data_IF_967070361051
#
_entry.id   IF_967070361051
#
_cell.length_a   1.000
_cell.length_b   1.000
_cell.length_c   1.000
_cell.angle_alpha   90.00
_cell.angle_beta   90.00
_cell.angle_gamma   90.00
#
_symmetry.space_group_name_H-M   'P 1'
#
loop_
_entity.id
_entity.type
_entity.pdbx_description
1 polymer ?
#
# COMPACT_ATOMS: atom_id res chain seq x y z
N UNK A 1 -1.08 -5.39 -17.81
CA UNK A 1 0.12 -6.90 -17.88
C UNK A 1 -0.63 -7.05 -16.32
N UNK A 2 -1.08 -7.87 -15.98
CA UNK A 2 -1.90 -8.37 -14.73
C UNK A 2 -0.57 -8.97 -13.48
N UNK A 3 -0.70 -8.29 -12.75
CA UNK A 3 0.81 -8.39 -11.31
C UNK A 3 0.18 -9.56 -10.57
N UNK A 4 0.82 -10.50 -10.86
CA UNK A 4 0.29 -11.60 -9.43
C UNK A 4 1.46 -11.32 -8.33
N UNK A 5 0.31 -11.17 -6.96
CA UNK A 5 1.47 -11.77 -5.68
C UNK A 5 0.94 -12.84 -5.02
N UNK A 6 2.29 -13.97 -4.57
CA UNK A 6 2.50 -14.90 -4.15
C UNK A 6 3.23 -15.46 -3.08
N UNK A 7 2.61 -15.89 -1.96
CA UNK A 7 3.77 -16.17 -0.95
C UNK A 7 4.19 -17.20 -0.94
N UNK A 8 4.85 -17.53 -0.02
CA UNK A 8 5.73 -19.22 -0.08
C UNK A 8 4.73 -19.66 0.87
N UNK A 9 5.14 -20.76 0.42
CA UNK A 9 3.80 -21.88 0.62
C UNK A 9 2.25 -22.06 0.14
N UNK A 10 2.27 -20.84 -1.14
CA UNK A 10 1.08 -20.42 -1.41
C UNK A 10 0.64 -21.56 -2.04
N UNK A 11 -0.53 -22.46 -2.28
CA UNK A 11 -1.28 -23.50 -3.00
C UNK A 11 -2.03 -22.88 -3.73
N UNK A 12 -1.64 -23.25 -5.65
CA UNK A 12 -2.09 -23.04 -6.48
C UNK A 12 -2.80 -23.87 -7.31
N UNK A 13 -4.10 -24.68 -7.81
CA UNK A 13 -4.27 -25.50 -9.27
C UNK A 13 -3.98 -25.15 -10.37
N UNK A 14 -3.15 -25.74 -10.72
CA UNK A 14 -2.69 -26.12 -12.18
C UNK A 14 -3.37 -27.04 -13.12
N UNK A 15 -3.78 -27.17 -14.45
CA UNK A 15 -4.89 -28.39 -14.77
C UNK A 15 -5.45 -29.30 -13.76
N UNK A 16 -5.97 -28.89 -12.71
CA UNK A 16 -6.79 -29.72 -11.78
C UNK A 16 -5.24 -30.67 -11.11
N UNK A 17 -4.28 -29.82 -10.90
CA UNK A 17 -3.28 -30.48 -10.18
C UNK A 17 -3.28 -29.51 -8.92
N UNK A 18 -3.34 -29.50 -7.79
CA UNK A 18 -2.53 -28.75 -6.88
C UNK A 18 -1.35 -28.78 -6.94
N UNK A 19 -0.29 -27.69 -6.68
CA UNK A 19 0.79 -27.38 -6.68
C UNK A 19 1.21 -26.10 -5.26
N UNK A 20 2.14 -26.33 -4.70
CA UNK A 20 2.91 -25.25 -3.73
C UNK A 20 4.10 -24.60 -4.02
N UNK A 21 3.93 -23.35 -4.05
CA UNK A 21 5.21 -22.30 -4.30
C UNK A 21 5.87 -22.61 -3.51
N UNK A 22 7.41 -23.19 -3.97
CA UNK A 22 8.21 -23.55 -2.56
C UNK A 22 9.76 -22.55 -2.63
N UNK A 23 9.81 -21.30 -3.57
CA UNK A 23 10.53 -20.24 -4.06
C UNK A 23 10.36 -19.73 -5.30
N UNK A 24 11.24 -18.22 -5.14
CA UNK A 24 11.17 -17.35 -6.19
C UNK A 24 12.81 -17.42 -6.50
N UNK A 25 13.17 -17.75 -8.07
CA UNK A 25 14.29 -17.54 -8.12
C UNK A 25 14.30 -15.87 -9.54
N UNK A 26 15.12 -14.90 -8.68
CA UNK A 26 14.68 -13.75 -9.45
C UNK A 26 13.94 -12.60 -9.69
N UNK A 27 12.97 -13.24 -8.66
CA UNK A 27 11.67 -12.46 -8.92
C UNK A 27 10.87 -12.67 -10.09
N UNK A 28 11.44 -13.12 -11.33
CA UNK A 28 10.64 -13.65 -12.88
C UNK A 28 10.00 -15.30 -12.51
N UNK A 29 10.65 -15.75 -12.28
CA UNK A 29 10.81 -17.35 -11.94
C UNK A 29 9.94 -17.83 -10.84
N UNK A 30 8.76 -18.73 -10.37
CA UNK A 30 8.09 -19.55 -9.51
C UNK A 30 8.33 -21.05 -9.70
N UNK A 31 8.66 -21.19 -8.67
CA UNK A 31 8.80 -22.82 -8.34
C UNK A 31 8.31 -23.24 -7.44
N UNK A 32 7.32 -24.16 -8.15
CA UNK A 32 6.45 -24.87 -7.81
C UNK A 32 6.51 -26.37 -7.57
N UNK A 33 5.86 -26.77 -6.19
CA UNK A 33 6.29 -28.18 -6.32
C UNK A 33 4.66 -28.71 -6.26
N UNK A 34 4.46 -29.57 -6.99
CA UNK A 34 3.11 -30.88 -7.08
C UNK A 34 2.80 -31.48 -5.93
N UNK A 35 1.76 -31.29 -5.10
CA UNK A 35 1.60 -31.90 -3.79
C UNK A 35 1.33 -33.28 -3.76
N UNK A 36 1.14 -34.08 -4.91
CA UNK A 36 0.73 -35.37 -5.06
C UNK A 36 2.06 -36.09 -5.06
N UNK A 37 3.19 -35.62 -5.75
CA UNK A 37 4.33 -36.74 -6.11
C UNK A 37 5.60 -35.53 -5.83
N UNK A 38 5.53 -34.60 -5.35
CA UNK A 38 6.83 -33.52 -5.22
C UNK A 38 7.29 -33.22 -6.24
N UNK A 39 6.71 -33.35 -7.91
CA UNK A 39 7.46 -32.93 -9.02
C UNK A 39 7.54 -31.60 -9.07
N UNK A 40 8.84 -31.19 -9.33
CA UNK A 40 9.13 -29.57 -9.46
C UNK A 40 8.91 -28.83 -10.72
N UNK A 41 7.93 -28.11 -10.78
CA UNK A 41 7.62 -27.45 -11.96
C UNK A 41 7.89 -25.81 -11.76
N UNK A 42 8.97 -25.36 -12.87
CA UNK A 42 9.26 -24.00 -13.05
C UNK A 42 7.97 -23.53 -13.93
N UNK A 43 7.76 -22.02 -13.14
CA UNK A 43 7.09 -21.25 -14.51
C UNK A 43 7.01 -19.79 -14.03
N UNK A 44 7.24 -19.15 -15.34
CA UNK A 44 7.43 -17.43 -15.01
C UNK A 44 6.06 -17.34 -14.32
N UNK A 45 5.98 -15.90 -13.77
CA UNK A 45 5.12 -15.29 -12.92
C UNK A 45 4.18 -14.89 -14.18
N UNK A 46 4.70 -14.62 -15.79
CA UNK A 46 3.76 -14.32 -16.86
C UNK A 46 2.92 -15.35 -16.72
N UNK A 47 3.39 -16.26 -17.21
CA UNK A 47 2.77 -17.83 -17.69
C UNK A 47 1.56 -17.80 -16.67
N UNK A 48 2.27 -17.83 -15.40
CA UNK A 48 1.63 -17.98 -14.32
C UNK A 48 -0.20 -17.17 -14.00
N UNK A 49 -0.13 -16.42 -14.04
CA UNK A 49 -0.90 -14.49 -14.44
C UNK A 49 -1.48 -15.21 -16.01
N UNK A 50 -1.47 -15.41 -16.98
CA UNK A 50 -1.99 -15.57 -17.89
C UNK A 50 -2.49 -17.14 -17.89
N UNK A 51 -2.43 -18.10 -17.08
CA UNK A 51 -2.94 -19.52 -16.90
C UNK A 51 -4.41 -18.91 -16.02
N UNK A 52 -4.04 -18.01 -14.79
CA UNK A 52 -5.12 -17.46 -13.99
C UNK A 52 -5.96 -16.68 -14.85
N UNK A 53 -5.76 -15.95 -15.59
CA UNK A 53 -6.96 -15.48 -16.75
C UNK A 53 -7.64 -15.94 -17.62
N UNK A 54 -6.71 -17.33 -17.97
CA UNK A 54 -7.84 -18.05 -18.45
C UNK A 54 -8.35 -19.17 -17.90
N UNK A 55 -8.69 -18.87 -16.66
CA UNK A 55 -9.48 -19.87 -15.98
C UNK A 55 -8.81 -21.16 -15.36
N UNK A 56 -7.58 -21.84 -16.29
CA UNK A 56 -7.01 -22.83 -16.07
C UNK A 56 -5.93 -22.69 -14.79
N UNK A 57 -5.81 -22.01 -14.29
CA UNK A 57 -5.16 -21.54 -12.46
C UNK A 57 -5.83 -20.91 -11.25
N UNK A 58 -5.98 -21.69 -10.54
CA UNK A 58 -6.99 -21.00 -9.09
C UNK A 58 -5.66 -21.10 -7.82
N UNK A 59 -5.86 -19.68 -6.75
CA UNK A 59 -5.57 -19.69 -5.70
C UNK A 59 -5.97 -20.03 -4.75
N UNK A 60 -5.25 -21.25 -4.05
CA UNK A 60 -6.15 -21.24 -3.03
C UNK A 60 -5.99 -21.09 -1.25
N UNK A 61 -6.94 -20.33 -0.73
CA UNK A 61 -6.64 -19.43 0.53
C UNK A 61 -5.83 -20.96 1.31
N UNK A 62 -4.49 -20.20 2.01
CA UNK A 62 -3.94 -20.85 3.12
C UNK A 62 -4.80 -20.91 4.18
N UNK A 63 -5.79 -21.51 4.71
CA UNK A 63 -6.23 -21.59 5.94
C UNK A 63 -5.46 -21.66 7.39
N UNK A 64 -5.85 -20.63 8.69
CA UNK A 64 -4.80 -20.30 9.67
C UNK A 64 -4.01 -19.39 9.09
N UNK A 65 -3.87 -18.65 8.10
CA UNK A 65 -3.03 -17.36 7.84
C UNK A 65 -3.96 -15.90 7.78
N UNK A 66 -5.18 -15.77 8.37
CA UNK A 66 -5.90 -14.78 8.82
C UNK A 66 -5.90 -13.81 7.19
N UNK A 67 -5.29 -14.16 6.19
CA UNK A 67 -4.84 -13.75 5.01
C UNK A 67 -5.80 -14.17 3.79
N UNK A 68 -7.09 -14.15 3.73
CA UNK A 68 -7.42 -14.56 2.36
C UNK A 68 -6.48 -14.41 0.96
N UNK A 69 -6.64 -14.97 0.10
CA UNK A 69 -5.34 -14.62 -1.10
C UNK A 69 -6.09 -13.57 -2.09
N UNK A 70 -6.41 -12.40 -1.39
CA UNK A 70 -6.73 -11.28 -2.53
C UNK A 70 -6.22 -11.18 -4.00
N UNK A 71 -6.91 -11.94 -4.75
CA UNK A 71 -6.35 -11.31 -6.40
C UNK A 71 -6.23 -10.02 -5.97
N UNK A 72 -5.64 -9.30 -5.56
CA UNK A 72 -5.30 -7.88 -5.79
C UNK A 72 -5.66 -7.27 -7.41
N UNK A 73 -6.94 -6.79 -7.42
CA UNK A 73 -7.84 -6.14 -7.75
C UNK A 73 -7.11 -4.87 -7.36
N UNK A 74 -6.53 -4.60 -6.45
CA UNK A 74 -6.05 -3.19 -6.06
C UNK A 74 -4.88 -2.34 -6.43
N UNK A 75 -3.84 -3.53 -7.87
CA UNK A 75 -3.32 -2.65 -8.69
C UNK A 75 -3.98 -2.12 -10.09
N UNK A 76 -5.57 -2.22 -10.59
CA UNK A 76 -5.88 -1.93 -11.42
C UNK A 76 -6.63 -0.35 -11.17
N UNK A 77 -7.29 0.02 -10.01
CA UNK A 77 -7.22 1.44 -9.51
C UNK A 77 -6.51 2.38 -9.80
N UNK A 78 -5.33 1.92 -9.64
CA UNK A 78 -4.38 3.25 -10.56
C UNK A 78 -3.93 2.75 -11.73
N UNK A 79 -4.85 3.22 -12.33
CA UNK A 79 -4.74 2.86 -14.06
C UNK A 79 -3.64 4.31 -14.36
N UNK A 80 -2.35 4.06 -14.91
CA UNK A 80 -1.52 5.50 -15.18
C UNK A 80 -2.34 6.35 -16.01
N UNK A 81 -3.39 6.37 -16.71
CA UNK A 81 -4.01 7.17 -17.41
C UNK A 81 -4.55 8.44 -16.32
N UNK A 82 -5.28 7.96 -14.93
CA UNK A 82 -5.89 8.17 -14.13
C UNK A 82 -5.41 9.74 -13.06
N UNK A 83 -3.68 9.19 -13.42
CA UNK A 83 -2.50 9.64 -12.27
C UNK A 83 -3.13 11.17 -12.53
N UNK A 84 -2.53 11.71 -11.60
CA UNK A 84 -2.32 13.50 -11.40
C UNK A 84 -1.24 13.91 -12.03
N UNK A 85 -1.35 15.20 -12.66
CA UNK A 85 -0.08 15.38 -13.47
C UNK A 85 1.25 15.44 -12.64
N UNK A 86 1.15 15.97 -11.68
CA UNK A 86 2.55 15.75 -10.46
C UNK A 86 2.65 14.15 -10.42
N UNK A 87 2.09 13.50 -10.35
CA UNK A 87 2.40 12.17 -9.55
C UNK A 87 2.84 11.20 -10.96
N UNK A 88 2.44 11.85 -12.15
CA UNK A 88 2.94 10.97 -13.34
C UNK A 88 3.83 12.03 -13.60
N UNK A 89 4.64 13.13 -13.75
CA UNK A 89 5.95 14.00 -14.09
C UNK A 89 6.91 12.50 -13.08
N UNK A 90 6.54 12.37 -11.93
CA UNK A 90 7.52 11.71 -10.47
C UNK A 90 7.75 10.48 -11.25
N UNK A 91 6.45 9.51 -11.60
CA UNK A 91 6.26 8.27 -12.05
C UNK A 91 7.52 8.40 -13.29
N UNK A 92 7.43 8.90 -14.19
CA UNK A 92 8.14 9.00 -15.66
C UNK A 92 9.46 9.45 -15.69
N UNK A 93 10.00 10.20 -14.47
CA UNK A 93 11.01 10.59 -13.73
C UNK A 93 11.32 9.34 -13.33
N UNK A 94 10.83 8.18 -12.27
CA UNK A 94 11.72 7.23 -12.03
C UNK A 94 11.83 6.05 -12.93
N UNK A 95 10.41 6.03 -13.78
CA UNK A 95 10.96 5.04 -15.20
C UNK A 95 12.00 5.25 -15.62
N UNK A 96 12.68 6.49 -16.52
CA UNK A 96 14.11 6.68 -16.88
C UNK A 96 14.77 6.39 -15.90
N UNK A 97 14.99 6.60 -14.35
CA UNK A 97 16.20 5.84 -13.96
C UNK A 97 16.36 4.77 -14.02
N UNK A 98 14.96 3.57 -13.66
CA UNK A 98 14.81 1.90 -13.70
C UNK A 98 15.01 1.75 -15.01
N UNK A 99 14.88 1.93 -16.05
CA UNK A 99 15.03 1.91 -17.44
C UNK A 99 16.51 1.75 -17.63
N UNK A 100 17.13 2.91 -17.41
CA UNK A 100 18.94 2.61 -17.15
C UNK A 100 19.19 1.80 -16.59
N UNK A 101 18.63 1.16 -15.36
CA UNK A 101 18.97 0.40 -14.66
C UNK A 101 18.98 -1.18 -15.41
N UNK A 102 17.86 -1.40 -15.97
CA UNK A 102 17.87 -2.90 -16.44
C UNK A 102 18.77 -2.78 -17.85
N UNK A 103 18.95 -1.36 -18.42
CA UNK A 103 19.46 -1.44 -19.79
C UNK A 103 21.10 -1.58 -19.93
N UNK A 104 21.37 -1.15 -18.32
CA UNK A 104 22.70 -0.86 -18.01
C UNK A 104 23.52 -2.15 -17.61
N UNK A 105 22.77 -3.30 -17.67
CA UNK A 105 22.95 -4.50 -17.00
C UNK A 105 23.48 -4.56 -15.31
N UNK A 106 23.08 -3.85 -14.67
CA UNK A 106 23.98 -3.73 -13.11
C UNK A 106 23.42 -4.94 -12.17
N UNK A 107 24.66 -5.83 -12.41
CA UNK A 107 24.34 -7.45 -11.80
C UNK A 107 24.26 -6.54 -10.23
N UNK A 108 24.87 -5.63 -9.33
CA UNK A 108 25.17 -5.88 -8.08
C UNK A 108 24.56 -4.14 -7.74
N UNK A 109 23.59 -3.55 -6.66
CA UNK A 109 23.06 -2.27 -6.71
C UNK A 109 23.86 -1.72 -5.29
N UNK A 110 24.85 -1.74 -5.90
CA UNK A 110 25.64 -0.70 -4.84
C UNK A 110 26.00 0.69 -5.12
N UNK A 111 26.48 1.65 -4.51
CA UNK A 111 27.05 2.78 -4.57
C UNK A 111 27.87 2.94 -5.63
N UNK A 112 28.77 2.22 -5.54
CA UNK A 112 29.74 2.36 -6.82
C UNK A 112 29.01 2.49 -8.07
N UNK A 113 28.39 1.10 -8.63
CA UNK A 113 28.07 1.09 -9.70
C UNK A 113 26.92 1.87 -10.23
N UNK A 114 25.77 2.33 -8.80
CA UNK A 114 24.39 2.96 -9.23
C UNK A 114 24.67 4.33 -9.53
N UNK A 115 25.59 5.31 -8.68
CA UNK A 115 26.39 6.67 -8.94
C UNK A 115 27.05 7.04 -9.92
N UNK A 116 27.61 6.26 -11.30
CA UNK A 116 28.19 6.75 -12.52
C UNK A 116 26.39 6.74 -13.20
N UNK A 117 25.50 5.55 -12.84
CA UNK A 117 24.17 5.89 -14.14
C UNK A 117 23.46 6.79 -13.67
N UNK A 118 23.12 7.17 -12.29
CA UNK A 118 22.15 8.43 -11.97
C UNK A 118 22.55 9.62 -12.31
N UNK A 119 24.48 10.05 -12.14
CA UNK A 119 25.15 11.27 -12.81
C UNK A 119 24.24 10.86 -14.44
N UNK A 120 24.90 10.24 -14.98
CA UNK A 120 24.27 10.00 -16.61
C UNK A 120 22.93 10.16 -17.17
N UNK A 121 21.82 9.30 -16.08
CA UNK A 121 20.48 9.88 -16.88
C UNK A 121 20.05 11.07 -15.85
N UNK A 122 20.61 11.78 -14.59
CA UNK A 122 20.41 13.05 -14.58
C UNK A 122 20.59 14.05 -15.84
N UNK A 123 21.62 14.03 -16.64
CA UNK A 123 22.14 14.51 -17.15
C UNK A 123 21.11 14.53 -18.31
N UNK A 124 21.18 13.12 -18.58
CA UNK A 124 20.31 13.09 -19.58
C UNK A 124 19.03 13.67 -19.75
N UNK A 125 18.02 14.04 -18.92
CA UNK A 125 16.74 13.82 -18.50
C UNK A 125 17.01 15.46 -17.74
N UNK A 126 17.90 15.81 -17.90
CA UNK A 126 18.14 17.58 -17.19
C UNK A 126 17.36 17.84 -15.66
N UNK A 127 17.53 16.59 -14.83
CA UNK A 127 17.31 16.42 -13.25
C UNK A 127 17.82 17.28 -12.76
N UNK A 128 17.61 18.22 -12.05
CA UNK A 128 18.16 19.29 -11.09
C UNK A 128 18.31 18.57 -9.49
N UNK A 129 18.26 17.73 -9.51
CA UNK A 129 17.92 16.93 -8.18
C UNK A 129 17.50 15.44 -8.07
N UNK A 130 18.90 14.80 -8.53
CA UNK A 130 18.80 13.26 -8.80
C UNK A 130 18.67 12.80 -7.64
N UNK A 131 18.35 11.36 -7.95
CA UNK A 131 17.93 10.89 -6.08
C UNK A 131 19.38 10.04 -5.89
N UNK A 132 19.54 10.07 -4.53
CA UNK A 132 20.37 9.51 -4.26
C UNK A 132 20.58 8.14 -4.53
N UNK A 133 21.36 6.98 -4.54
CA UNK A 133 21.61 5.58 -4.68
C UNK A 133 20.36 4.83 -4.16
N UNK A 134 20.52 5.16 -3.01
CA UNK A 134 19.80 3.79 -1.89
C UNK A 134 18.70 4.30 -2.43
N UNK A 135 18.01 5.39 -3.25
CA UNK A 135 16.39 5.70 -3.56
C UNK A 135 16.75 4.94 -4.88
N UNK A 136 17.03 4.60 -5.86
CA UNK A 136 16.96 3.84 -6.85
C UNK A 136 17.06 2.38 -6.27
N UNK A 137 17.96 2.07 -5.47
CA UNK A 137 17.72 0.77 -4.90
C UNK A 137 16.34 0.03 -4.15
N UNK A 138 16.05 1.16 -3.40
CA UNK A 138 14.71 0.96 -3.14
C UNK A 138 13.67 1.07 -4.03
N UNK A 139 13.65 2.15 -5.13
CA UNK A 139 12.73 1.40 -6.23
C UNK A 139 12.64 0.03 -7.21
N UNK A 140 14.08 -0.23 -7.21
CA UNK A 140 14.38 -1.66 -8.00
C UNK A 140 13.80 -2.79 -7.28
N UNK A 141 14.23 -2.71 -5.99
CA UNK A 141 13.43 -3.88 -4.75
C UNK A 141 12.19 -3.58 -4.29
N UNK A 142 11.05 -2.55 -4.89
CA UNK A 142 9.88 -3.10 -4.90
C UNK A 142 9.48 -3.43 -6.49
N UNK A 143 9.99 -2.75 -6.85
CA UNK A 143 9.64 -3.39 -8.71
C UNK A 143 9.97 -5.46 -8.84
N UNK A 144 11.07 -5.30 -8.26
CA UNK A 144 11.14 -6.47 -7.87
C UNK A 144 10.29 -7.56 -7.26
N UNK A 145 9.46 -7.12 -5.84
CA UNK A 145 8.55 -7.47 -5.18
C UNK A 145 7.41 -7.52 -5.50
N UNK A 146 7.16 -6.56 -6.57
CA UNK A 146 5.83 -6.73 -7.58
C UNK A 146 6.13 -7.38 -9.27
N UNK A 147 7.39 -8.27 -8.88
CA UNK A 147 7.32 -8.85 -10.06
C UNK A 147 7.45 -8.19 -11.89
N UNK A 148 8.32 -7.01 -11.69
CA UNK A 148 8.11 -5.78 -12.51
C UNK A 148 7.19 -4.97 -12.74
N UNK A 149 6.26 -4.91 -11.90
CA UNK A 149 4.62 -3.58 -12.48
C UNK A 149 5.21 -2.51 -11.92
N UNK A 150 5.44 -1.49 -12.89
CA UNK A 150 5.87 -0.11 -12.49
C UNK A 150 4.67 0.90 -11.96
N UNK A 151 3.79 0.25 -11.63
CA UNK A 151 2.39 0.41 -10.56
C UNK A 151 3.34 0.58 -9.00
N UNK A 152 3.98 -0.20 -8.80
CA UNK A 152 4.64 -0.40 -7.37
C UNK A 152 6.00 0.52 -7.57
N UNK A 153 5.92 1.76 -7.94
CA UNK A 153 6.99 2.68 -8.14
C UNK A 153 6.40 4.01 -8.44
N UNK A 154 5.19 3.99 -7.91
CA UNK A 154 4.20 5.21 -7.73
C UNK A 154 4.46 5.64 -6.92
N UNK A 155 4.91 7.32 -6.83
CA UNK A 155 4.86 7.55 -5.57
C UNK A 155 2.99 8.21 -4.79
N UNK A 156 3.16 7.12 -3.53
CA UNK A 156 2.43 8.10 -2.37
C UNK A 156 2.50 9.26 -2.15
N UNK A 157 2.31 10.51 -2.52
CA UNK A 157 1.92 11.79 -1.75
C UNK A 157 0.78 11.57 -1.05
N UNK A 158 -0.27 11.17 -1.56
CA UNK A 158 -1.69 10.78 -0.53
C UNK A 158 -1.43 10.47 0.81
N UNK A 159 -0.32 9.20 0.85
CA UNK A 159 -0.07 8.70 1.95
C UNK A 159 1.23 9.78 3.18
N UNK A 160 1.49 10.79 2.72
CA UNK A 160 2.82 11.75 3.62
C UNK A 160 1.28 12.30 4.41
N UNK A 161 1.72 12.03 5.46
CA UNK A 161 0.92 12.56 6.46
C UNK A 161 0.99 14.34 6.37
N UNK A 162 0.04 15.12 6.95
CA UNK A 162 0.19 16.32 6.93
C UNK A 162 0.93 16.86 7.74
N UNK A 163 2.00 17.65 7.46
CA UNK A 163 3.29 18.11 7.28
C UNK A 163 3.03 19.47 8.04
N UNK A 164 2.34 20.54 7.76
CA UNK A 164 1.87 21.84 8.05
C UNK A 164 1.17 21.53 9.60
N UNK A 165 1.55 22.54 10.57
CA UNK A 165 0.88 22.71 12.15
C UNK A 165 -0.42 23.38 11.54
N UNK A 166 -0.91 22.44 12.44
CA UNK A 166 -2.78 22.20 12.26
C UNK A 166 -3.19 23.50 13.55
N UNK A 167 -1.97 23.98 14.40
CA UNK A 167 -1.75 25.15 15.48
C UNK A 167 -1.76 26.51 14.72
N UNK A 168 -2.66 27.05 13.73
CA UNK A 168 -2.67 28.34 14.04
C UNK A 168 -2.26 28.91 15.68
N UNK A 169 -1.35 29.90 16.14
CA UNK A 169 -0.81 30.37 17.56
C UNK A 169 -2.26 31.12 17.11
N UNK A 170 -3.13 31.02 18.45
CA UNK A 170 -4.26 31.84 18.47
C UNK A 170 -3.33 32.86 19.23
N UNK A 171 -2.75 33.98 18.03
CA UNK A 171 -2.47 34.78 19.42
C UNK A 171 -3.17 35.01 20.95
N UNK A 172 -2.82 35.24 21.96
CA UNK A 172 -3.24 35.28 23.40
C UNK A 172 -3.75 37.08 23.11
N UNK A 173 -4.52 36.94 22.72
CA UNK A 173 -4.94 38.32 22.84
C UNK A 173 -5.93 38.38 23.74
N UNK A 174 -5.39 38.77 25.03
CA UNK A 174 -6.01 39.21 26.23
C UNK A 174 -7.75 39.51 26.24
N UNK A 175 -8.20 39.04 26.83
CA UNK A 175 -9.25 39.22 27.41
C UNK A 175 -10.09 40.19 28.51
N UNK A 176 -9.98 41.44 27.42
CA UNK A 176 -10.06 42.64 27.91
C UNK A 176 -11.46 42.78 27.69
N UNK A 177 -12.19 42.64 29.27
CA UNK A 177 -13.01 43.06 29.76
C UNK A 177 -14.74 43.28 28.94
N UNK A 178 -15.23 42.16 28.86
CA UNK A 178 -16.85 41.76 27.86
C UNK A 178 -17.72 42.68 29.26
N UNK A 179 -17.98 43.49 29.66
CA UNK A 179 -19.01 44.15 30.09
C UNK A 179 -20.07 43.07 30.12
N UNK A 180 -21.03 42.10 30.60
CA UNK A 180 -21.97 41.58 30.31
C UNK A 180 -23.15 42.44 30.97
N UNK A 181 -23.75 42.94 29.83
CA UNK A 181 -25.45 43.83 30.10
C UNK A 181 -26.25 42.39 30.03
N UNK A 182 -26.55 42.24 31.48
CA UNK A 182 -27.42 41.06 31.65
C UNK A 182 -29.01 41.42 31.11
N UNK A 183 -29.64 41.17 29.46
CA UNK A 183 -30.67 41.62 29.74
C UNK A 183 -31.43 40.35 29.92
N UNK A 184 -32.57 40.62 31.02
CA UNK A 184 -33.19 39.50 31.56
C UNK A 184 -34.51 39.07 30.59
N UNK A 185 -34.19 37.82 30.43
CA UNK A 185 -35.78 37.22 29.63
C UNK A 185 -36.87 37.11 30.70
N UNK A 186 -38.28 38.19 30.22
CA UNK A 186 -39.20 37.92 31.38
C UNK A 186 -39.75 36.73 31.90
N UNK A 187 -39.63 36.20 32.86
CA UNK A 187 -40.47 35.19 33.10
C UNK A 187 -42.04 34.57 32.49
N UNK A 188 -42.15 33.60 32.30
CA UNK A 188 -43.33 33.13 32.00
C UNK A 188 -43.52 31.76 32.62
N UNK A 189 -44.15 31.54 33.92
CA UNK A 189 -44.17 30.35 34.55
C UNK A 189 -45.17 29.62 33.55
N UNK A 190 -44.63 28.39 33.58
CA UNK A 190 -45.08 27.18 33.26
C UNK A 190 -44.18 25.54 34.50
N UNK A 191 -45.59 25.56 35.47
CA UNK A 191 -44.94 24.52 36.57
C UNK A 191 -44.90 23.00 35.80
N UNK A 192 -43.75 22.69 35.78
CA UNK A 192 -43.97 21.07 35.67
C UNK A 192 -42.97 20.51 37.17
N UNK A 193 -43.93 19.68 37.96
CA UNK A 193 -43.03 19.01 38.96
C UNK A 193 -42.75 17.41 38.40
N UNK A 194 -41.23 17.67 38.55
CA UNK A 194 -40.65 16.09 38.38
C UNK A 194 -39.39 16.23 38.71
N UNK A 195 -39.49 14.80 40.18
CA UNK A 195 -38.16 15.00 40.61
C UNK A 195 -36.89 14.20 39.93
N UNK A 196 -35.93 15.00 39.99
CA UNK A 196 -34.27 14.45 39.96
C UNK A 196 -34.17 13.18 40.22
N UNK A 197 -34.15 12.24 40.13
CA UNK A 197 -33.16 10.85 40.19
C UNK A 197 -31.85 10.64 39.60
N UNK A 198 -30.96 11.40 39.70
CA UNK A 198 -29.34 10.80 39.26
C UNK A 198 -28.94 9.34 39.70
N UNK A 199 -29.02 8.78 38.92
CA UNK A 199 -28.39 7.15 39.06
C UNK A 199 -27.35 7.06 38.16
N UNK A 200 -26.28 7.12 38.61
CA UNK A 200 -24.95 7.04 38.22
C UNK A 200 -25.01 5.08 37.79
N UNK A 201 -24.10 5.70 35.87
CA UNK A 201 -24.34 3.66 35.68
C UNK A 201 -23.03 3.78 35.38
N UNK A 202 -22.55 2.99 36.38
CA UNK A 202 -20.80 2.94 36.21
C UNK A 202 -20.61 1.22 35.89
N UNK A 203 -20.28 0.88 34.80
CA UNK A 203 -19.81 -0.45 34.24
C UNK A 203 -19.34 -1.50 35.84
N UNK A 204 -20.25 -2.73 35.30
CA UNK A 204 -20.17 -4.18 36.03
C UNK A 204 -21.17 -4.54 36.13
N UNK A 205 -21.39 -5.95 35.98
CA UNK A 205 -22.34 -7.10 35.94
C UNK A 205 -23.23 -7.29 34.76
N UNK A 206 -23.11 -8.36 33.76
CA UNK A 206 -23.85 -9.05 33.48
C UNK A 206 -23.47 -10.17 32.78
N UNK A 207 -23.19 -11.27 33.74
CA UNK A 207 -23.24 -12.55 33.77
C UNK A 207 -24.13 -13.40 33.93
N UNK A 208 -24.88 -14.08 33.48
CA UNK A 208 -26.17 -15.30 33.82
C UNK A 208 -27.87 -14.98 34.20
N UNK A 209 -28.26 -15.46 33.18
CA UNK A 209 -29.61 -16.14 33.34
C UNK A 209 -30.81 -15.08 32.23
N UNK A 210 -31.34 -15.94 31.76
CA UNK A 210 -31.79 -17.36 30.79
C UNK A 210 -33.08 -17.04 30.26
N UNK A 211 -33.09 -18.73 29.59
CA UNK A 211 -34.00 -19.25 28.85
C UNK A 211 -33.50 -20.43 27.51
#
# INVERSE_FOLDING_TARGET
MPSLALARNQRVWIDDAMHEVRGRAGGEVVHLERVRDGEMRVVTHRELAELICADKAKLVAVEGTGREPQIVEHNLEKDIAALPPKVRMELDRRREYLKAVEEGGVLTLTERSLSGLVRQVANKIGDSKPPHWTTIYRWVSRLRRASGDIRAVIPAFDRRGNRTRRLTSIPFFSIGHVTLSWVAPKTTNVAFSGSWAWRRISIFDAIMLGL
#
